data_IF_835563587884
#
_entry.id   IF_835563587884
#
_cell.length_a   1.000
_cell.length_b   1.000
_cell.length_c   1.000
_cell.angle_alpha   90.00
_cell.angle_beta   90.00
_cell.angle_gamma   90.00
#
_symmetry.space_group_name_H-M   'P 1'
#
loop_
_entity.id
_entity.type
_entity.pdbx_description
1 polymer ?
#
# COMPACT_ATOMS: atom_id res chain seq x y z
N UNK A 1 -17.65 -7.80 19.04
CA UNK A 1 -18.13 -8.64 18.29
C UNK A 1 -16.94 -9.20 17.85
N UNK A 2 -16.54 -10.58 18.09
CA UNK A 2 -15.08 -11.03 17.71
C UNK A 2 -15.81 -11.69 16.43
N UNK A 3 -15.24 -11.27 15.29
CA UNK A 3 -15.71 -12.24 14.01
C UNK A 3 -14.75 -13.77 14.09
N UNK A 4 -16.00 -14.46 13.06
CA UNK A 4 -15.25 -15.53 13.07
C UNK A 4 -13.99 -15.96 12.33
N UNK A 5 -13.13 -16.55 12.47
CA UNK A 5 -11.79 -16.88 12.43
C UNK A 5 -11.88 -17.39 10.85
N UNK A 6 -13.00 -17.94 10.16
CA UNK A 6 -13.14 -17.53 8.75
C UNK A 6 -13.73 -16.11 7.85
N UNK A 7 -13.89 -15.57 8.47
CA UNK A 7 -14.30 -14.59 8.34
C UNK A 7 -12.86 -13.66 8.31
N UNK A 8 -12.50 -13.45 9.35
CA UNK A 8 -10.97 -12.80 9.60
C UNK A 8 -9.99 -13.51 8.02
N UNK A 9 -10.06 -14.63 8.12
CA UNK A 9 -9.12 -15.25 7.11
C UNK A 9 -9.43 -15.03 5.09
N UNK A 10 -11.16 -14.11 5.34
CA UNK A 10 -11.28 -14.08 4.13
C UNK A 10 -10.99 -12.55 3.70
N UNK A 11 -11.13 -11.72 4.90
CA UNK A 11 -10.50 -10.18 4.81
C UNK A 11 -9.41 -10.10 4.24
N UNK A 12 -8.14 -10.74 5.13
CA UNK A 12 -6.75 -11.24 5.08
C UNK A 12 -6.77 -11.44 3.23
N UNK A 13 -7.28 -12.51 2.64
CA UNK A 13 -6.97 -12.77 1.26
C UNK A 13 -7.48 -12.17 0.28
N UNK A 14 -8.75 -11.11 0.63
CA UNK A 14 -8.90 -10.20 0.01
C UNK A 14 -7.92 -8.67 -0.13
N UNK A 15 -7.97 -8.86 1.12
CA UNK A 15 -6.06 -7.38 1.16
C UNK A 15 -5.41 -7.78 0.63
N UNK A 16 -4.60 -9.28 0.31
CA UNK A 16 -3.45 -9.58 -0.10
C UNK A 16 -3.89 -9.28 -1.58
N UNK A 17 -5.07 -9.70 -1.97
CA UNK A 17 -5.08 -9.20 -3.58
C UNK A 17 -5.46 -7.57 -3.93
N UNK A 18 -5.71 -6.99 -3.18
CA UNK A 18 -6.04 -5.66 -2.81
C UNK A 18 -5.42 -4.64 -2.63
N UNK A 19 -4.34 -5.06 -2.44
CA UNK A 19 -3.06 -4.18 -2.16
C UNK A 19 -2.25 -3.81 -3.62
N UNK A 20 -1.84 -4.59 -4.16
CA UNK A 20 -0.74 -4.74 -5.44
C UNK A 20 -1.25 -4.75 -6.62
N UNK A 21 -2.79 -4.97 -6.76
CA UNK A 21 -3.60 -5.14 -7.64
C UNK A 21 -3.91 -3.30 -7.43
N UNK A 22 -4.35 -2.83 -6.44
CA UNK A 22 -4.17 -1.29 -6.14
C UNK A 22 -3.54 -0.40 -7.07
N UNK A 23 -2.29 -0.75 -6.41
CA UNK A 23 -0.60 -0.31 -6.54
C UNK A 23 -0.67 0.02 -8.27
N UNK A 24 -0.46 -1.04 -8.94
CA UNK A 24 -0.03 -1.34 -10.32
C UNK A 24 -1.48 -0.95 -10.97
N UNK A 25 -2.41 -0.17 -10.71
CA UNK A 25 -3.46 0.05 -11.57
C UNK A 25 -3.50 1.89 -11.20
N UNK A 26 -3.15 2.09 -9.68
CA UNK A 26 -3.18 3.47 -9.77
C UNK A 26 -1.58 3.67 -10.42
N UNK A 27 -0.39 3.39 -10.47
CA UNK A 27 0.74 4.03 -11.29
C UNK A 27 0.56 3.59 -13.32
N UNK A 28 -0.18 2.46 -13.63
CA UNK A 28 -0.61 2.28 -14.84
C UNK A 28 -1.76 3.76 -15.33
N UNK A 29 -2.52 4.22 -14.55
CA UNK A 29 -3.56 5.06 -14.42
C UNK A 29 -2.64 6.44 -14.35
N UNK A 30 -1.84 6.68 -13.74
CA UNK A 30 -0.93 7.88 -13.79
C UNK A 30 0.03 8.21 -15.32
N UNK A 31 0.48 7.10 -15.56
CA UNK A 31 1.18 6.70 -17.01
C UNK A 31 0.00 6.96 -18.10
N UNK A 32 -1.18 6.80 -17.87
CA UNK A 32 -2.09 6.97 -19.23
C UNK A 32 -2.96 8.62 -18.96
N UNK A 33 -2.67 8.31 -17.62
CA UNK A 33 -3.19 10.20 -17.69
C UNK A 33 -2.28 11.03 -18.60
N UNK A 34 -0.90 11.29 -18.66
CA UNK A 34 -0.15 11.86 -18.92
C UNK A 34 0.81 10.92 -19.42
N UNK A 35 1.71 11.79 -20.42
CA UNK A 35 2.69 11.04 -21.05
C UNK A 35 4.05 11.92 -20.06
N UNK A 36 3.60 12.98 -19.72
CA UNK A 36 4.53 13.72 -18.55
C UNK A 36 4.87 13.14 -17.18
N UNK A 37 4.11 12.25 -16.97
CA UNK A 37 4.27 11.54 -15.78
C UNK A 37 5.00 9.61 -15.36
N UNK A 38 4.30 9.58 -16.83
CA UNK A 38 5.17 8.34 -17.17
C UNK A 38 6.48 7.45 -16.81
N UNK A 39 7.72 8.84 -16.98
CA UNK A 39 8.88 8.74 -16.37
C UNK A 39 9.09 8.55 -14.77
N UNK A 40 7.86 8.85 -14.32
CA UNK A 40 8.05 9.07 -12.55
C UNK A 40 7.27 7.98 -11.60
N UNK A 41 6.33 7.48 -12.39
CA UNK A 41 5.96 6.19 -12.43
C UNK A 41 6.57 5.26 -12.87
N UNK A 42 7.58 5.02 -13.52
CA UNK A 42 8.28 4.25 -13.77
C UNK A 42 9.37 4.03 -13.61
N UNK A 43 9.75 5.26 -12.82
CA UNK A 43 10.71 5.05 -11.72
C UNK A 43 10.26 5.00 -9.94
N UNK A 44 9.11 4.78 -9.67
CA UNK A 44 8.34 4.35 -8.64
C UNK A 44 8.20 2.70 -8.60
N UNK A 45 7.90 2.01 -9.86
CA UNK A 45 7.86 1.08 -9.99
C UNK A 45 9.01 0.26 -9.92
N UNK A 46 10.12 0.82 -10.20
CA UNK A 46 11.05 0.37 -10.42
C UNK A 46 11.77 0.43 -9.13
N UNK A 47 11.40 1.28 -8.21
CA UNK A 47 11.44 1.54 -6.51
C UNK A 47 10.68 -0.20 -6.02
N UNK A 48 9.46 0.35 -6.24
CA UNK A 48 9.29 -1.02 -5.42
C UNK A 48 9.36 -2.47 -6.30
N UNK A 49 9.89 -2.74 -7.39
CA UNK A 49 11.18 -3.77 -8.09
C UNK A 49 11.50 -4.29 -7.41
N UNK A 50 12.38 -2.81 -6.94
CA UNK A 50 13.94 -3.57 -5.94
C UNK A 50 13.66 -3.55 -4.82
N UNK A 51 12.74 -3.06 -3.64
CA UNK A 51 12.19 -2.87 -3.08
C UNK A 51 11.84 -4.38 -2.57
N UNK A 52 10.81 -4.98 -3.46
CA UNK A 52 10.02 -6.34 -3.15
C UNK A 52 10.94 -7.47 -3.02
N UNK A 53 12.20 -7.83 -3.28
CA UNK A 53 13.03 -8.63 -2.89
C UNK A 53 14.29 -8.28 -1.60
N UNK A 54 14.36 -7.32 -0.90
CA UNK A 54 14.18 -6.88 0.44
C UNK A 54 13.55 -7.01 1.36
N UNK A 55 12.33 -6.73 0.87
CA UNK A 55 10.91 -7.10 1.48
C UNK A 55 10.51 -8.87 1.46
N UNK A 56 10.83 -9.33 0.57
CA UNK A 56 10.87 -10.79 0.91
C UNK A 56 11.86 -11.23 1.47
N UNK A 57 12.84 -11.24 1.77
CA UNK A 57 14.31 -11.52 2.85
C UNK A 57 14.15 -10.78 3.58
N UNK A 58 13.74 -9.73 4.46
CA UNK A 58 12.89 -9.26 5.70
C UNK A 58 11.96 -10.33 5.95
N UNK A 59 11.12 -10.37 5.55
CA UNK A 59 10.07 -11.56 6.00
C UNK A 59 10.19 -12.80 6.30
N UNK A 60 11.30 -13.63 5.15
CA UNK A 60 11.86 -14.41 5.59
C UNK A 60 12.67 -14.84 6.88
N UNK A 61 13.16 -13.29 7.30
CA UNK A 61 13.83 -13.43 8.54
C UNK A 61 13.15 -13.36 9.56
N UNK A 62 11.96 -12.51 9.18
CA UNK A 62 11.05 -12.08 10.36
C UNK A 62 10.01 -13.72 10.59
N UNK A 63 10.12 -15.14 9.62
CA UNK A 63 9.47 -15.90 9.80
C UNK A 63 9.78 -16.86 10.86
N UNK A 64 11.30 -16.63 10.97
CA UNK A 64 12.01 -17.17 11.85
C UNK A 64 12.29 -17.08 13.28
N UNK A 65 11.33 -15.59 13.72
CA UNK A 65 10.99 -15.16 15.20
C UNK A 65 9.32 -15.50 15.48
N UNK A 66 9.28 -15.54 16.71
CA UNK A 66 7.94 -16.04 16.75
C UNK A 66 7.07 -14.52 17.07
N UNK A 67 6.90 -14.13 16.00
CA UNK A 67 5.89 -12.70 16.14
C UNK A 67 4.85 -12.96 16.14
N UNK A 68 4.17 -12.04 16.94
CA UNK A 68 2.36 -12.31 17.75
C UNK A 68 1.88 -11.84 16.14
N UNK A 69 0.56 -12.15 16.30
CA UNK A 69 -0.52 -11.77 15.16
C UNK A 69 -0.33 -10.08 14.89
N UNK A 70 -0.38 -9.58 16.06
CA UNK A 70 0.14 -8.05 16.05
C UNK A 70 1.01 -7.81 14.76
N UNK A 71 2.34 -8.20 15.04
CA UNK A 71 3.25 -7.94 14.51
C UNK A 71 3.19 -8.43 12.69
N UNK A 72 2.67 -9.82 12.84
CA UNK A 72 2.48 -10.26 11.32
C UNK A 72 1.38 -9.50 10.45
N UNK A 73 0.82 -8.49 10.82
CA UNK A 73 0.00 -7.28 10.27
C UNK A 73 0.50 -6.04 9.96
N UNK A 74 1.77 -5.60 10.73
CA UNK A 74 2.39 -4.37 10.19
C UNK A 74 2.33 -4.08 9.04
N UNK A 75 2.92 -4.75 7.84
CA UNK A 75 2.92 -4.94 6.59
C UNK A 75 1.80 -4.28 6.22
N UNK A 76 0.82 -4.96 6.55
CA UNK A 76 -0.51 -4.30 5.87
C UNK A 76 -1.07 -2.88 6.25
N UNK A 77 -0.53 -2.40 7.63
CA UNK A 77 -0.14 -1.24 8.53
C UNK A 77 0.08 -0.34 7.32
N UNK A 78 1.20 -0.89 7.18
CA UNK A 78 2.18 0.48 6.50
C UNK A 78 2.27 0.56 5.27
N UNK A 79 1.07 -0.51 4.23
CA UNK A 79 0.86 -0.44 3.01
C UNK A 79 0.19 1.04 2.85
N UNK A 80 -0.50 1.28 3.54
CA UNK A 80 -1.84 2.49 3.77
C UNK A 80 -0.85 3.39 3.84
N UNK A 81 0.29 3.76 4.52
CA UNK A 81 1.14 4.58 4.37
C UNK A 81 1.77 5.30 3.14
N UNK A 82 2.53 4.12 3.23
CA UNK A 82 3.59 4.66 2.01
C UNK A 82 2.81 4.27 0.23
N UNK A 83 1.52 3.45 0.28
CA UNK A 83 0.90 3.74 -0.84
C UNK A 83 0.42 5.29 -1.81
N UNK A 84 0.38 6.34 -0.62
CA UNK A 84 -0.03 7.23 -1.56
C UNK A 84 1.33 7.96 -1.43
N UNK A 85 2.93 7.86 -0.40
CA UNK A 85 3.96 8.35 -0.65
C UNK A 85 4.37 7.26 -1.96
N UNK A 86 4.34 6.14 -2.22
CA UNK A 86 5.05 5.74 -3.58
C UNK A 86 4.09 6.47 -5.02
N UNK A 87 2.91 6.55 -4.90
CA UNK A 87 2.66 7.66 -5.84
C UNK A 87 2.34 8.93 -5.84
N UNK A 88 3.19 9.51 -4.63
CA UNK A 88 3.21 10.94 -4.79
C UNK A 88 4.14 11.97 -6.02
N UNK A 89 5.41 10.99 -6.29
CA UNK A 89 5.85 11.44 -7.64
C UNK A 89 5.37 11.42 -9.10
N UNK A 90 4.22 10.83 -8.87
CA UNK A 90 3.33 11.16 -9.98
C UNK A 90 2.36 12.16 -10.23
N UNK A 91 2.08 12.65 -8.99
CA UNK A 91 1.19 13.97 -8.90
C UNK A 91 1.79 15.28 -8.79
N UNK A 92 1.55 15.85 -10.52
CA UNK A 92 1.69 17.40 -9.98
C UNK A 92 2.07 18.36 -8.93
N UNK A 93 2.77 19.07 -8.61
CA UNK A 93 2.68 20.35 -8.22
C UNK A 93 2.89 20.21 -6.53
N UNK A 94 2.58 18.61 -6.12
CA UNK A 94 3.00 18.57 -4.71
C UNK A 94 4.58 18.08 -4.41
N UNK A 95 5.39 18.15 -5.25
CA UNK A 95 6.62 17.81 -4.84
C UNK A 95 7.09 18.64 -6.12
N UNK A 96 7.13 20.23 -5.72
CA UNK A 96 7.91 20.95 -7.02
C UNK A 96 9.87 20.57 -6.72
N UNK A 97 9.92 19.79 -7.07
CA UNK A 97 11.56 19.71 -6.40
C UNK A 97 12.33 21.04 -6.72
N UNK A 98 13.21 21.54 -6.45
CA UNK A 98 13.30 22.96 -6.79
C UNK A 98 14.51 23.01 -7.94
N UNK A 99 14.41 23.67 -8.92
CA UNK A 99 15.31 24.11 -10.35
C UNK A 99 16.43 23.50 -10.10
N UNK A 100 17.49 23.11 -8.86
CA UNK A 100 18.75 23.26 -8.26
C UNK A 100 18.76 21.33 -8.59
N UNK A 101 18.29 20.88 -8.06
CA UNK A 101 17.81 19.30 -8.35
C UNK A 101 17.36 18.53 -9.79
N UNK A 102 17.98 18.63 -10.49
CA UNK A 102 18.24 18.43 -11.94
C UNK A 102 19.01 17.12 -11.42
N UNK A 103 18.76 16.01 -12.23
CA UNK A 103 19.55 15.12 -12.53
C UNK A 103 19.45 13.48 -11.47
N UNK A 104 20.82 13.25 -10.81
CA UNK A 104 20.78 11.61 -9.99
C UNK A 104 20.16 11.89 -9.11
N UNK A 105 19.88 12.85 -8.30
CA UNK A 105 18.89 13.28 -7.29
C UNK A 105 17.49 13.39 -7.19
N UNK A 106 17.18 13.90 -8.59
CA UNK A 106 15.70 13.29 -8.56
C UNK A 106 15.08 12.41 -9.34
N UNK A 107 16.15 11.63 -9.49
CA UNK A 107 15.67 9.75 -9.56
C UNK A 107 15.65 9.14 -8.62
N UNK A 108 16.77 8.99 -7.89
CA UNK A 108 16.96 8.54 -6.61
C UNK A 108 15.77 8.88 -5.81
N UNK A 109 14.88 9.77 -5.72
CA UNK A 109 13.94 10.58 -4.80
C UNK A 109 12.61 9.58 -5.19
N UNK A 110 12.50 9.26 -6.76
CA UNK A 110 11.59 8.83 -6.91
C UNK A 110 11.45 7.37 -6.84
N UNK A 111 12.63 7.15 -7.13
CA UNK A 111 12.89 5.32 -6.58
C UNK A 111 12.61 4.98 -5.23
N UNK A 112 13.34 5.90 -4.53
CA UNK A 112 13.95 5.71 -2.89
C UNK A 112 11.77 5.95 -2.75
N UNK A 113 11.05 6.76 -3.02
CA UNK A 113 9.41 6.48 -3.06
C UNK A 113 8.46 5.33 -2.95
N UNK A 114 8.88 4.54 -3.90
CA UNK A 114 8.48 3.27 -4.30
C UNK A 114 9.62 2.12 -3.30
N UNK A 115 10.34 2.06 -2.96
CA UNK A 115 11.07 1.28 -2.48
C UNK A 115 10.49 0.81 -1.17
N UNK A 116 9.85 1.55 0.12
CA UNK A 116 9.59 1.34 0.77
C UNK A 116 8.28 0.77 0.88
N UNK A 117 7.49 0.86 -0.02
CA UNK A 117 6.27 0.28 -0.64
C UNK A 117 6.67 -1.48 -1.00
N UNK A 118 7.55 -0.98 -1.92
CA UNK A 118 8.29 -2.77 -2.44
C UNK A 118 8.82 -3.42 -1.67
N UNK A 119 9.30 -3.38 -0.50
CA UNK A 119 9.66 -3.78 0.91
C UNK A 119 8.91 -4.40 1.71
N UNK A 120 7.02 -3.50 1.49
CA UNK A 120 6.34 -3.27 2.76
C UNK A 120 5.55 -4.88 2.04
N UNK A 121 5.54 -5.15 0.38
CA UNK A 121 4.57 -5.87 -0.44
C UNK A 121 5.47 -7.28 -0.29
N UNK A 122 6.59 -7.14 -0.20
CA UNK A 122 7.77 -8.44 -0.50
C UNK A 122 7.52 -9.27 0.75
N UNK A 123 7.58 -8.24 1.91
CA UNK A 123 7.37 -9.02 3.30
C UNK A 123 6.21 -9.35 3.78
N UNK A 124 4.81 -8.65 3.55
CA UNK A 124 3.63 -9.33 3.54
C UNK A 124 3.35 -10.73 2.24
N UNK A 125 3.94 -10.69 1.07
CA UNK A 125 3.50 -11.73 0.36
C UNK A 125 4.75 -13.26 1.65
N UNK A 126 5.95 -12.92 1.70
CA UNK A 126 6.36 -13.62 2.97
C UNK A 126 5.69 -14.26 3.73
N UNK A 127 5.49 -13.30 4.77
CA UNK A 127 4.46 -13.58 6.28
C UNK A 127 3.26 -14.12 5.65
N UNK A 128 2.59 -14.27 4.37
CA UNK A 128 1.20 -14.10 4.06
C UNK A 128 1.08 -15.85 3.61
N UNK A 129 2.46 -16.56 2.71
CA UNK A 129 2.57 -17.54 1.88
C UNK A 129 2.49 -18.60 3.25
N UNK A 130 3.29 -18.52 4.40
CA UNK A 130 2.62 -19.48 5.78
C UNK A 130 1.37 -19.67 6.08
N UNK A 131 0.46 -18.42 5.41
CA UNK A 131 -0.87 -19.22 6.10
C UNK A 131 -1.39 -19.31 4.61
N UNK A 132 -2.67 -20.43 4.36
CA UNK A 132 -3.46 -20.87 3.73
C UNK A 132 -4.38 -19.68 3.62
N UNK A 133 -4.09 -19.49 1.97
CA UNK A 133 -4.99 -17.92 1.57
C UNK A 133 -6.22 -18.25 0.66
N UNK A 134 -7.61 -18.36 0.64
CA UNK A 134 -8.38 -18.99 -0.56
C UNK A 134 -7.86 -17.90 -1.96
N UNK A 135 -7.58 -18.92 -3.11
CA UNK A 135 -7.19 -17.69 -4.09
C UNK A 135 -8.87 -17.35 -4.48
N UNK A 136 -10.27 -17.76 -4.83
CA UNK A 136 -11.06 -16.98 -4.35
C UNK A 136 -10.87 -15.92 -4.09
N UNK A 137 -11.00 -15.36 -2.63
CA UNK A 137 -11.09 -14.12 -2.01
C UNK A 137 -9.92 -13.28 -2.51
N UNK A 138 -8.54 -13.53 -2.39
CA UNK A 138 -7.29 -12.90 -3.56
C UNK A 138 -8.04 -12.53 -4.62
N UNK A 139 -8.52 -13.47 -5.44
CA UNK A 139 -8.99 -12.64 -6.99
C UNK A 139 -9.63 -11.75 -7.08
N UNK A 140 -10.86 -11.88 -5.72
CA UNK A 140 -11.93 -10.85 -5.71
C UNK A 140 -11.31 -9.64 -5.23
N UNK A 141 -10.51 -9.50 -3.80
CA UNK A 141 -9.45 -8.61 -3.61
C UNK A 141 -8.80 -7.82 -5.08
N UNK A 142 -8.20 -8.45 -5.52
CA UNK A 142 -7.48 -7.78 -6.91
C UNK A 142 -8.56 -7.37 -7.85
N UNK A 143 -9.53 -8.28 -8.34
CA UNK A 143 -10.56 -7.29 -8.72
C UNK A 143 -11.00 -6.43 -8.34
N UNK A 144 -11.40 -6.17 -6.90
CA UNK A 144 -12.05 -4.62 -6.01
C UNK A 144 -10.80 -3.64 -6.23
N UNK A 145 -9.47 -4.20 -5.83
CA UNK A 145 -8.57 -2.76 -5.69
C UNK A 145 -8.54 -2.42 -7.40
N UNK A 146 -8.19 -3.02 -8.32
CA UNK A 146 -8.39 -2.91 -9.41
C UNK A 146 -9.48 -1.94 -10.06
N UNK A 147 -10.96 -2.33 -9.57
CA UNK A 147 -11.75 -1.64 -9.79
C UNK A 147 -11.80 0.18 -9.07
N UNK A 148 -11.75 -0.16 -8.00
CA UNK A 148 -11.40 1.22 -7.11
C UNK A 148 -10.41 1.96 -7.57
N UNK A 149 -9.48 1.57 -8.17
CA UNK A 149 -7.82 2.22 -8.29
C UNK A 149 -8.67 2.76 -10.12
N UNK A 150 -8.92 1.96 -11.04
CA UNK A 150 -9.42 2.57 -11.70
C UNK A 150 -10.01 3.69 -12.11
N UNK A 151 -11.23 3.06 -10.95
CA UNK A 151 -12.50 4.23 -11.01
C UNK A 151 -11.82 5.91 -10.39
N UNK A 152 -10.86 5.75 -9.09
CA UNK A 152 -10.32 6.95 -8.93
C UNK A 152 -9.56 7.50 -9.51
N UNK A 153 -8.91 6.82 -10.03
CA UNK A 153 -8.28 7.55 -11.75
C UNK A 153 -8.69 8.34 -12.55
N UNK A 154 -9.54 8.10 -12.57
CA UNK A 154 -11.14 7.96 -13.75
C UNK A 154 -11.56 9.76 -12.88
N UNK A 155 -11.73 9.03 -11.45
CA UNK A 155 -12.86 10.59 -11.60
C UNK A 155 -11.68 11.37 -10.59
N UNK A 156 -10.65 11.34 -10.09
CA UNK A 156 -9.60 12.39 -9.20
C UNK A 156 -8.44 12.27 -9.65
N UNK A 157 -7.33 12.04 -9.26
CA UNK A 157 -5.95 12.19 -9.48
C UNK A 157 -5.56 11.16 -8.67
N UNK A 158 -3.82 10.27 -9.47
CA UNK A 158 -3.68 9.68 -9.01
C UNK A 158 -3.29 9.66 -6.98
N UNK A 159 -3.06 10.45 -6.34
CA UNK A 159 -3.19 10.61 -5.49
C UNK A 159 -4.13 10.52 -4.20
N UNK A 160 -4.86 11.57 -4.66
CA UNK A 160 -6.45 11.31 -4.04
C UNK A 160 -7.01 9.94 -4.06
N UNK A 161 -6.48 9.10 -5.39
CA UNK A 161 -7.10 8.11 -5.74
C UNK A 161 -6.56 6.81 -5.17
N UNK A 162 -4.85 7.07 -4.82
CA UNK A 162 -4.17 6.33 -3.47
C UNK A 162 -4.77 6.69 -1.92
N UNK A 163 -5.06 7.75 -1.44
CA UNK A 163 -5.97 8.04 -0.12
C UNK A 163 -7.25 7.61 -0.55
N UNK A 164 -8.15 7.27 -1.20
CA UNK A 164 -9.82 6.44 -1.25
C UNK A 164 -9.54 4.82 -1.26
N UNK A 165 -8.10 4.49 -1.72
CA UNK A 165 -8.23 3.08 -1.49
C UNK A 165 -7.52 2.73 0.32
N UNK A 166 -6.83 3.64 0.75
CA UNK A 166 -6.87 3.74 2.34
C UNK A 166 -8.10 4.19 3.01
N UNK A 167 -8.61 4.85 2.49
CA UNK A 167 -10.67 5.08 3.50
C UNK A 167 -11.22 3.43 3.00
N UNK A 168 -10.91 2.90 1.59
CA UNK A 168 -12.02 1.37 1.71
C UNK A 168 -11.15 0.24 2.14
N UNK A 169 -9.38 0.33 2.24
CA UNK A 169 -8.87 -0.34 3.17
C UNK A 169 -9.60 -0.55 4.68
N UNK A 170 -9.46 0.24 5.25
CA UNK A 170 -9.14 0.78 6.60
C UNK A 170 -10.51 0.08 7.26
N UNK A 171 -11.74 -0.01 6.90
CA UNK A 171 -12.56 -1.05 7.49
C UNK A 171 -12.25 -2.69 7.40
N UNK A 172 -11.99 -2.70 6.38
CA UNK A 172 -11.28 -4.36 6.03
C UNK A 172 -9.98 -4.46 7.19
N UNK A 173 -9.18 -3.60 6.75
CA UNK A 173 -7.85 -4.02 8.02
C UNK A 173 -8.59 -4.12 9.75
N UNK A 174 -9.26 -2.52 10.10
CA UNK A 174 -9.94 -2.25 11.25
C UNK A 174 -10.16 -4.41 12.31
N UNK A 175 -10.60 -4.80 11.89
CA UNK A 175 -11.14 -6.08 12.51
C UNK A 175 -10.17 -7.30 12.71
N UNK A 176 -8.86 -7.13 11.69
CA UNK A 176 -7.93 -7.72 11.55
C UNK A 176 -6.78 -7.73 12.73
N UNK A 177 -6.98 -6.10 13.16
CA UNK A 177 -6.32 -5.84 14.24
C UNK A 177 -6.40 -6.23 15.89
N UNK A 178 -5.72 -6.78 16.38
CA UNK A 178 -5.64 -7.14 17.49
C UNK A 178 -6.71 -6.16 18.80
N UNK A 179 -7.44 -7.10 19.47
CA UNK A 179 -8.34 -6.02 20.51
C UNK A 179 -7.11 -5.84 21.92
N UNK A 180 -6.01 -6.94 22.12
CA UNK A 180 -5.24 -6.87 23.45
C UNK A 180 -3.73 -7.05 22.98
N UNK A 181 -2.96 -6.38 23.67
CA UNK A 181 -1.51 -6.39 23.78
C UNK A 181 -0.75 -5.39 23.56
N UNK A 182 0.13 -5.25 24.08
CA UNK A 182 1.37 -4.10 23.51
C UNK A 182 1.30 -3.08 22.56
N UNK A 183 1.07 -4.14 21.62
CA UNK A 183 1.17 -3.22 20.05
C UNK A 183 -0.36 -3.03 19.11
N UNK A 184 -1.37 -3.17 19.99
CA UNK A 184 -2.73 -3.35 19.96
C UNK A 184 -3.27 -1.58 19.54
N UNK A 185 -2.88 -0.77 20.48
CA UNK A 185 -3.02 0.53 20.38
C UNK A 185 -2.07 1.27 19.25
N UNK A 186 -0.76 0.92 19.02
CA UNK A 186 -0.36 1.59 18.06
C UNK A 186 -0.89 1.60 16.58
N UNK A 187 -1.25 0.33 16.50
CA UNK A 187 -1.76 -0.21 15.45
C UNK A 187 -2.75 0.61 15.30
N UNK A 188 -3.51 0.74 15.88
CA UNK A 188 -4.92 1.18 15.89
C UNK A 188 -4.62 2.78 15.80
N UNK A 189 -4.17 3.55 16.31
CA UNK A 189 -3.62 5.03 16.17
C UNK A 189 -3.28 5.11 15.00
N UNK A 190 -2.18 4.27 14.53
CA UNK A 190 -1.57 4.14 12.92
C UNK A 190 -2.78 4.05 11.68
N UNK A 191 -3.78 3.13 12.01
CA UNK A 191 -4.68 3.19 11.74
C UNK A 191 -5.98 4.32 11.39
N UNK A 192 -5.98 5.20 12.39
CA UNK A 192 -6.68 6.56 12.47
C UNK A 192 -5.88 7.25 11.44
N UNK A 193 -4.54 7.37 11.99
CA UNK A 193 -3.83 8.14 11.09
C UNK A 193 -3.44 8.62 9.96
N UNK A 194 -3.90 7.23 9.53
CA UNK A 194 -3.50 7.08 7.66
C UNK A 194 -5.20 7.58 7.36
N UNK A 195 -6.06 7.27 8.03
CA UNK A 195 -7.34 7.40 7.56
C UNK A 195 -7.69 9.39 7.75
N UNK A 196 -6.77 9.65 8.72
CA UNK A 196 -7.29 11.09 9.12
C UNK A 196 -6.25 11.94 8.06
N UNK A 197 -4.95 11.31 7.64
CA UNK A 197 -4.38 12.18 6.16
C UNK A 197 -4.69 11.71 4.96
N UNK A 198 -5.50 10.89 4.73
CA UNK A 198 -5.97 10.70 3.92
C UNK A 198 -7.50 11.07 3.49
N UNK A 199 -8.29 11.76 4.49
CA UNK A 199 -9.36 12.32 4.35
C UNK A 199 -9.17 14.01 4.17
N UNK A 200 -8.12 14.62 4.79
CA UNK A 200 -7.18 15.64 4.96
C UNK A 200 -6.85 15.95 3.30
N UNK A 201 -5.95 14.80 2.67
CA UNK A 201 -5.67 14.77 1.15
C UNK A 201 -6.88 14.85 0.34
N UNK A 202 -8.16 14.33 0.31
CA UNK A 202 -8.73 14.16 -0.45
C UNK A 202 -9.90 15.60 -0.32
N UNK A 203 -10.03 15.99 0.89
CA UNK A 203 -10.45 17.56 1.16
C UNK A 203 -9.71 18.55 0.81
N UNK A 204 -8.90 18.62 0.85
CA UNK A 204 -7.60 19.88 0.60
C UNK A 204 -6.55 19.94 -0.04
N UNK A 205 -6.62 18.56 -0.70
CA UNK A 205 -5.37 18.56 -1.86
C UNK A 205 -6.36 18.42 -3.22
#
# INVERSE_FOLDING_TARGET
MAFSERTTARLQALLFGFGPSSVLVLLVGGMLQSAAYAPAATLSLMGIGLGLPLGLGAGWLAARFDLSLAERRLPTLLFLFFLPLAVLPVQPGVLPLPSTWHGFPAIAIKVLAGLPLGAILGAAVEIGSLTAHSTRWTLAGAGLGALLAAGSVAVFSVLRGACLMNLFAAPIIWPLLPGTGRRSLPARMLLTLAVLLSFLVILYG
#
